data_IF_329132914929
#
_entry.id   IF_329132914929
#
_cell.length_a   1.000
_cell.length_b   1.000
_cell.length_c   1.000
_cell.angle_alpha   90.00
_cell.angle_beta   90.00
_cell.angle_gamma   90.00
#
_symmetry.space_group_name_H-M   'P 1'
#
loop_
_entity.id
_entity.type
_entity.pdbx_description
1 polymer ?
#
# COMPACT_ATOMS: atom_id res chain seq x y z
N UNK A 1 -16.60 -13.90 1.66
CA UNK A 1 -16.15 -12.84 1.46
C UNK A 1 -16.25 -11.55 1.74
N UNK A 2 -15.45 -10.79 2.29
CA UNK A 2 -15.18 -9.76 3.07
C UNK A 2 -15.05 -8.55 2.17
N UNK A 3 -15.63 -7.47 1.80
CA UNK A 3 -15.60 -6.35 1.35
C UNK A 3 -14.65 -5.60 2.10
N UNK A 4 -13.42 -4.64 1.11
CA UNK A 4 -12.59 -3.73 1.67
C UNK A 4 -13.33 -2.38 1.83
N UNK A 5 -12.87 -1.89 2.69
CA UNK A 5 -13.29 -0.48 2.21
C UNK A 5 -11.79 0.45 1.89
N UNK A 6 -11.88 1.58 1.02
CA UNK A 6 -10.96 2.39 0.88
C UNK A 6 -10.90 3.45 1.80
N UNK A 7 -9.60 3.91 1.99
CA UNK A 7 -8.72 3.23 1.89
C UNK A 7 -8.12 1.65 2.56
N UNK A 8 -7.43 0.73 1.22
CA UNK A 8 -6.99 -0.17 2.32
C UNK A 8 -5.88 -0.72 1.44
N UNK A 9 -4.73 -1.63 1.71
CA UNK A 9 -3.45 -1.75 1.85
C UNK A 9 -3.21 -2.93 0.78
N UNK A 10 -2.35 -2.87 -0.50
CA UNK A 10 -1.90 -4.10 -0.69
C UNK A 10 -0.45 -3.86 -1.50
N UNK A 11 0.37 -5.22 -0.39
CA UNK A 11 1.68 -4.62 -0.94
C UNK A 11 2.27 -5.07 -2.32
N UNK A 12 1.51 -4.87 -3.20
CA UNK A 12 1.84 -4.91 -4.60
C UNK A 12 1.84 -3.30 -5.10
N UNK A 13 2.66 -3.32 -6.24
CA UNK A 13 2.48 -2.49 -7.31
C UNK A 13 1.25 -2.87 -8.21
N UNK A 14 0.96 -1.49 -8.66
CA UNK A 14 0.24 -1.46 -9.94
C UNK A 14 0.66 -2.51 -10.93
N UNK A 15 2.06 -2.97 -11.21
CA UNK A 15 2.77 -3.63 -12.14
C UNK A 15 2.94 -5.02 -11.68
N UNK A 16 2.36 -5.39 -10.70
CA UNK A 16 2.78 -6.54 -9.68
C UNK A 16 1.46 -7.89 -9.57
N UNK A 17 0.42 -7.70 -10.92
CA UNK A 17 -0.67 -8.38 -11.06
C UNK A 17 -0.71 -10.17 -10.69
N UNK A 18 -1.37 -10.77 -10.42
CA UNK A 18 -0.94 -12.07 -10.42
C UNK A 18 -2.52 -12.63 -11.45
N UNK A 19 -2.94 -12.03 -11.46
CA UNK A 19 -4.35 -12.13 -13.06
C UNK A 19 -4.48 -10.97 -14.06
N UNK A 20 -4.57 -11.58 -15.17
CA UNK A 20 -5.14 -10.41 -15.95
C UNK A 20 -6.36 -11.11 -16.98
N UNK A 21 -7.52 -10.00 -17.20
CA UNK A 21 -8.39 -10.31 -18.08
C UNK A 21 -8.94 -9.38 -18.71
N UNK A 22 -9.77 -9.70 -20.14
CA UNK A 22 -10.55 -8.86 -20.70
C UNK A 22 -11.81 -8.32 -19.69
N UNK A 23 -12.02 -7.07 -19.14
CA UNK A 23 -13.38 -6.98 -19.03
C UNK A 23 -14.16 -5.67 -19.42
N UNK A 24 -15.57 -5.48 -19.16
CA UNK A 24 -16.71 -4.36 -19.13
C UNK A 24 -17.26 -4.68 -17.85
N UNK A 25 -17.81 -3.38 -18.06
CA UNK A 25 -18.84 -3.47 -17.01
C UNK A 25 -19.74 -4.09 -16.66
N UNK A 26 -20.05 -5.02 -17.90
CA UNK A 26 -20.87 -6.41 -17.52
C UNK A 26 -20.18 -7.61 -16.62
N UNK A 27 -19.16 -7.77 -17.14
CA UNK A 27 -17.70 -8.96 -16.71
C UNK A 27 -18.07 -8.64 -15.80
N UNK A 28 -17.78 -7.30 -14.69
CA UNK A 28 -17.44 -6.94 -13.26
C UNK A 28 -18.75 -6.79 -12.99
N UNK A 29 -20.03 -6.56 -13.05
CA UNK A 29 -21.46 -6.00 -12.59
C UNK A 29 -21.25 -7.13 -11.48
N UNK A 30 -20.98 -8.24 -10.79
CA UNK A 30 -21.21 -9.14 -10.05
C UNK A 30 -20.49 -8.39 -8.79
N UNK A 31 -19.22 -7.75 -8.89
CA UNK A 31 -18.63 -7.13 -7.83
C UNK A 31 -19.28 -5.86 -7.31
N UNK A 32 -20.15 -5.83 -7.75
CA UNK A 32 -21.36 -4.63 -7.49
C UNK A 32 -20.71 -2.81 -7.44
N UNK A 33 -20.91 -1.65 -7.02
CA UNK A 33 -20.40 -0.56 -7.08
C UNK A 33 -18.35 -0.49 -6.76
N UNK A 34 -17.93 -0.09 -7.34
CA UNK A 34 -16.92 0.24 -6.78
C UNK A 34 -16.66 1.03 -5.53
N UNK A 35 -15.36 0.53 -4.94
CA UNK A 35 -15.42 1.02 -3.55
C UNK A 35 -14.14 2.36 -4.06
N UNK A 36 -13.36 2.45 -5.40
CA UNK A 36 -12.58 3.84 -4.89
C UNK A 36 -12.60 3.84 -6.89
N UNK A 37 -12.75 5.11 -7.31
CA UNK A 37 -12.72 5.80 -8.82
C UNK A 37 -11.58 6.34 -8.96
N UNK A 38 -10.73 6.34 -9.56
CA UNK A 38 -9.64 7.22 -10.24
C UNK A 38 -9.87 8.18 -11.49
N UNK A 39 -10.12 8.70 -11.43
CA UNK A 39 -11.12 10.01 -12.85
C UNK A 39 -9.72 10.74 -13.21
N UNK A 40 -8.62 10.31 -12.66
CA UNK A 40 -7.56 12.00 -12.43
C UNK A 40 -7.06 11.23 -13.85
N UNK A 41 -6.78 12.00 -15.49
CA UNK A 41 -6.14 11.47 -16.37
C UNK A 41 -4.52 11.66 -16.24
N UNK A 42 -3.95 12.23 -15.84
CA UNK A 42 -2.66 12.23 -15.34
C UNK A 42 -2.04 10.89 -14.30
N UNK A 43 -3.42 10.32 -13.62
CA UNK A 43 -2.90 9.04 -13.20
C UNK A 43 -3.50 7.87 -13.41
N UNK A 44 -4.00 8.08 -14.44
CA UNK A 44 -4.49 6.76 -15.11
C UNK A 44 -3.97 6.54 -16.77
N UNK A 45 -4.45 5.29 -17.61
CA UNK A 45 -4.26 5.25 -18.61
C UNK A 45 -5.03 5.98 -19.35
N UNK A 46 -4.98 7.16 -19.13
CA UNK A 46 -6.27 8.30 -19.95
C UNK A 46 -7.62 8.07 -19.88
N UNK A 47 -8.42 7.76 -18.85
CA UNK A 47 -9.44 7.37 -18.56
C UNK A 47 -9.72 7.00 -17.26
N UNK A 48 -11.14 6.30 -16.85
CA UNK A 48 -11.07 5.76 -15.39
C UNK A 48 -10.77 4.62 -15.19
N UNK A 49 -10.49 4.57 -13.81
CA UNK A 49 -9.84 3.31 -13.25
C UNK A 49 -11.29 2.99 -12.14
N UNK A 50 -11.36 1.72 -11.96
CA UNK A 50 -12.70 1.35 -10.80
C UNK A 50 -11.61 0.08 -9.79
N UNK A 51 -11.59 0.38 -9.11
CA UNK A 51 -10.89 -0.81 -8.14
C UNK A 51 -12.00 -1.02 -6.70
N UNK A 52 -12.17 -2.31 -6.42
CA UNK A 52 -12.85 -3.18 -5.44
C UNK A 52 -11.39 -3.90 -4.62
N UNK A 53 -11.75 -3.96 -3.82
CA UNK A 53 -11.14 -4.93 -2.69
C UNK A 53 -11.70 -5.74 -1.89
N UNK A 54 -11.40 -7.02 -1.61
CA UNK A 54 -11.65 -8.06 -0.88
C UNK A 54 -10.79 -8.92 0.06
N UNK A 55 -11.27 -9.60 1.09
CA UNK A 55 -10.62 -10.36 1.95
C UNK A 55 -11.35 -11.72 2.02
N UNK A 56 -10.97 -13.36 2.28
CA UNK A 56 -11.49 -14.79 2.90
C UNK A 56 -11.34 -14.72 4.04
N UNK A 57 -11.46 -16.02 4.46
CA UNK A 57 -12.21 -15.97 6.00
C UNK A 57 -10.49 -17.20 6.04
N UNK A 58 -9.62 -17.57 4.85
CA UNK A 58 -8.61 -18.14 5.01
C UNK A 58 -6.87 -17.22 5.08
N UNK A 59 -7.48 -15.60 4.98
CA UNK A 59 -6.63 -14.77 4.34
C UNK A 59 -6.39 -14.03 3.65
N UNK A 60 -6.92 -14.93 2.32
CA UNK A 60 -6.47 -14.39 1.02
C UNK A 60 -7.10 -12.82 0.90
N UNK A 61 -6.39 -11.90 0.34
CA UNK A 61 -6.76 -10.76 0.14
C UNK A 61 -6.69 -10.05 -1.14
N UNK A 62 -7.57 -9.83 -2.11
CA UNK A 62 -7.38 -8.95 -3.37
C UNK A 62 -8.21 -8.03 -3.97
N UNK A 63 -7.37 -7.07 -5.00
CA UNK A 63 -7.91 -6.35 -5.49
C UNK A 63 -8.62 -6.17 -6.46
N UNK A 64 -9.84 -5.75 -7.35
CA UNK A 64 -9.36 -6.15 -9.11
C UNK A 64 -9.12 -4.45 -9.38
N UNK A 65 -8.66 -4.12 -10.33
CA UNK A 65 -7.95 -2.74 -10.44
C UNK A 65 -8.88 -2.98 -12.53
N UNK A 66 -10.07 -2.12 -12.94
CA UNK A 66 -10.54 -1.89 -14.54
C UNK A 66 -9.90 -0.76 -15.03
N UNK A 67 -9.10 -0.99 -15.98
CA UNK A 67 -9.29 0.41 -16.61
C UNK A 67 -9.97 -0.04 -17.62
N UNK A 68 -11.25 1.25 -17.71
CA UNK A 68 -12.17 1.43 -18.96
C UNK A 68 -11.63 1.68 -20.24
N UNK A 69 -10.41 2.80 -20.42
CA UNK A 69 -10.14 2.76 -22.12
C UNK A 69 -9.86 1.81 -22.66
N UNK A 70 -9.09 0.73 -22.21
CA UNK A 70 -8.40 -0.94 -22.52
C UNK A 70 -9.36 -1.30 -22.15
N UNK A 71 -10.34 -1.72 -21.79
CA UNK A 71 -11.05 -2.75 -21.33
C UNK A 71 -10.41 -4.19 -20.58
N UNK A 72 -9.76 -3.72 -19.55
CA UNK A 72 -8.79 -4.80 -19.21
C UNK A 72 -8.69 -4.40 -17.63
N UNK A 73 -9.06 -5.68 -16.90
CA UNK A 73 -8.68 -6.23 -15.32
C UNK A 73 -7.85 -6.87 -15.05
N UNK A 74 -6.76 -6.15 -14.27
CA UNK A 74 -5.62 -6.90 -13.22
C UNK A 74 -6.02 -7.13 -11.68
N UNK A 75 -5.93 -8.01 -11.47
CA UNK A 75 -6.45 -8.31 -9.82
C UNK A 75 -4.52 -8.40 -9.38
N UNK A 76 -4.62 -7.88 -8.13
CA UNK A 76 -3.20 -8.38 -7.27
C UNK A 76 -3.94 -8.99 -5.68
N UNK A 77 -3.12 -10.42 -5.39
CA UNK A 77 -3.68 -10.54 -4.23
C UNK A 77 -2.44 -11.01 -3.57
N UNK A 78 -2.76 -11.50 -2.36
CA UNK A 78 -1.63 -11.22 -0.90
C UNK A 78 -2.23 -12.58 -0.13
N UNK A 79 -1.59 -14.12 -0.39
CA UNK A 79 -0.63 -14.05 -1.00
C UNK A 79 -0.78 -14.20 -2.44
N UNK A 80 0.48 -13.85 -3.25
CA UNK A 80 0.48 -13.77 -4.68
C UNK A 80 -0.02 -14.96 -5.46
N UNK A 81 -1.27 -15.60 -5.27
CA UNK A 81 -1.69 -17.01 -5.57
C UNK A 81 -2.44 -16.41 -6.38
N UNK A 82 -2.46 -16.81 -8.07
CA UNK A 82 -3.57 -16.54 -9.33
C UNK A 82 -4.67 -17.34 -9.31
N UNK A 83 -4.40 -18.83 -8.73
CA UNK A 83 -5.39 -20.10 -8.54
C UNK A 83 -6.29 -19.37 -7.94
N UNK A 84 -5.43 -18.47 -6.60
CA UNK A 84 -6.30 -18.71 -5.35
C UNK A 84 -7.10 -17.21 -5.82
N UNK A 85 -7.06 -16.61 -6.49
CA UNK A 85 -7.36 -14.97 -6.76
C UNK A 85 -8.67 -15.67 -8.11
N UNK A 86 -8.07 -16.40 -8.65
CA UNK A 86 -9.08 -16.75 -9.89
C UNK A 86 -10.86 -17.25 -9.09
N UNK A 87 -10.07 -18.55 -8.12
CA UNK A 87 -11.36 -19.21 -7.32
C UNK A 87 -12.20 -18.20 -6.52
N UNK A 88 -11.73 -16.97 -5.86
CA UNK A 88 -12.62 -15.88 -5.59
C UNK A 88 -13.10 -15.41 -6.36
N UNK A 89 -12.65 -14.90 -7.39
CA UNK A 89 -13.48 -13.96 -8.41
C UNK A 89 -14.48 -15.11 -8.90
N UNK A 90 -14.14 -16.32 -9.28
CA UNK A 90 -15.53 -17.00 -9.70
C UNK A 90 -16.75 -17.01 -9.04
N UNK A 91 -16.00 -17.30 -8.00
CA UNK A 91 -17.30 -17.42 -6.48
C UNK A 91 -18.03 -16.02 -6.04
N UNK A 92 -17.31 -14.62 -6.53
CA UNK A 92 -17.75 -13.71 -6.65
C UNK A 92 -18.86 -13.85 -7.90
N UNK A 93 -19.12 -14.30 -9.01
CA UNK A 93 -19.36 -14.56 -10.00
C UNK A 93 -18.68 -13.92 -11.24
N UNK A 94 -17.77 -13.39 -10.49
CA UNK A 94 -17.40 -13.19 -12.20
C UNK A 94 -16.77 -14.21 -13.21
N UNK A 95 -17.44 -14.27 -14.25
CA UNK A 95 -16.70 -15.17 -15.37
C UNK A 95 -15.93 -14.18 -16.70
N UNK A 96 -14.83 -15.07 -16.84
CA UNK A 96 -14.16 -14.75 -17.95
C UNK A 96 -12.86 -15.52 -18.20
N UNK A 97 -12.44 -15.17 -19.49
CA UNK A 97 -11.28 -15.95 -19.42
C UNK A 97 -9.81 -15.19 -18.86
N UNK A 98 -9.26 -15.52 -17.37
CA UNK A 98 -8.02 -15.25 -16.87
C UNK A 98 -6.60 -15.57 -17.86
N UNK A 99 -6.01 -14.96 -17.39
CA UNK A 99 -4.73 -15.09 -17.67
C UNK A 99 -4.04 -15.21 -16.47
N UNK A 100 -2.91 -15.82 -16.36
CA UNK A 100 -2.35 -16.15 -15.05
C UNK A 100 -0.99 -15.28 -15.04
N UNK A 101 0.11 -14.86 -14.26
CA UNK A 101 0.79 -14.25 -13.92
C UNK A 101 1.68 -14.88 -12.92
N UNK A 102 2.62 -15.40 -13.24
CA UNK A 102 3.84 -15.87 -11.96
C UNK A 102 4.52 -14.73 -11.49
N UNK A 103 4.34 -13.95 -11.00
CA UNK A 103 5.70 -13.24 -9.95
C UNK A 103 6.69 -13.54 -9.57
N UNK A 104 7.58 -13.21 -10.41
CA UNK A 104 9.50 -13.72 -10.08
C UNK A 104 9.39 -13.93 -9.12
N UNK A 105 10.40 -15.23 -8.45
CA UNK A 105 10.30 -15.83 -7.29
C UNK A 105 10.87 -14.42 -5.81
N UNK A 106 11.65 -13.54 -6.65
CA UNK A 106 11.84 -12.49 -5.65
C UNK A 106 10.39 -11.62 -4.82
N UNK A 107 9.52 -11.98 -5.80
CA UNK A 107 8.35 -10.99 -4.89
C UNK A 107 7.51 -12.39 -4.91
N UNK A 108 7.70 -13.33 -4.37
CA UNK A 108 7.35 -14.47 -3.33
C UNK A 108 8.10 -13.80 -1.98
N UNK A 109 7.26 -14.21 -0.75
CA UNK A 109 7.07 -13.67 0.08
C UNK A 109 8.16 -12.49 0.65
N UNK A 110 8.77 -11.76 -0.14
CA UNK A 110 10.18 -11.33 0.55
C UNK A 110 10.88 -10.07 -0.63
N UNK A 111 9.78 -9.18 -0.77
CA UNK A 111 10.53 -7.44 -1.05
C UNK A 111 8.88 -6.24 -0.76
N UNK A 112 8.54 -6.78 -0.03
CA UNK A 112 7.80 -5.27 0.57
C UNK A 112 8.57 -3.94 0.74
N UNK A 113 7.74 -2.65 -0.18
CA UNK A 113 8.44 -1.24 -0.01
C UNK A 113 7.00 -0.44 -0.67
N UNK A 114 6.99 0.56 0.35
CA UNK A 114 6.02 2.02 -0.04
C UNK A 114 4.55 1.54 -0.29
N UNK A 115 3.77 0.56 0.06
CA UNK A 115 2.26 0.54 -0.29
C UNK A 115 1.76 -0.29 1.11
N UNK A 116 2.58 -0.74 1.88
CA UNK A 116 2.27 -1.37 3.03
C UNK A 116 1.98 -0.98 4.49
N UNK A 117 2.64 0.77 4.07
CA UNK A 117 2.64 1.28 5.45
C UNK A 117 1.47 1.97 5.71
N UNK A 118 1.72 2.56 7.25
CA UNK A 118 0.60 3.84 7.36
C UNK A 118 1.57 4.96 7.66
N UNK A 119 1.04 6.10 7.54
CA UNK A 119 1.92 7.47 7.86
C UNK A 119 0.89 7.65 9.46
N UNK A 120 2.17 7.69 10.27
CA UNK A 120 1.90 8.06 11.75
C UNK A 120 2.47 9.50 11.45
N UNK A 121 1.59 10.75 12.16
CA UNK A 121 1.93 11.94 11.96
C UNK A 121 1.68 12.41 13.74
N UNK A 122 3.19 12.70 13.95
CA UNK A 122 3.16 13.57 15.08
C UNK A 122 3.78 14.78 15.26
N UNK A 123 2.46 15.41 16.15
CA UNK A 123 2.39 16.87 15.96
C UNK A 123 3.72 17.30 17.01
N UNK A 124 4.18 18.51 16.37
CA UNK A 124 4.89 19.43 17.32
C UNK A 124 4.90 19.40 18.83
N UNK A 125 5.87 18.64 19.25
CA UNK A 125 6.11 18.85 20.86
C UNK A 125 5.13 17.50 21.80
N UNK A 126 4.82 16.74 20.66
CA UNK A 126 3.88 15.68 21.00
C UNK A 126 4.85 14.46 21.11
N UNK A 127 4.38 13.41 22.02
CA UNK A 127 5.05 12.29 22.52
C UNK A 127 4.48 11.34 22.21
N UNK A 128 3.49 11.24 21.56
CA UNK A 128 2.28 10.12 20.76
C UNK A 128 2.13 10.12 19.36
N UNK A 129 1.65 9.83 18.66
CA UNK A 129 0.97 9.75 17.37
C UNK A 129 -0.26 10.86 17.61
N UNK A 130 -0.37 11.63 16.80
CA UNK A 130 -1.12 12.58 16.96
C UNK A 130 -2.35 12.26 15.58
N UNK A 131 -1.79 11.45 14.65
CA UNK A 131 -2.84 11.11 13.56
C UNK A 131 -2.33 9.89 13.33
N UNK A 132 -2.78 8.62 12.02
CA UNK A 132 -2.40 7.92 11.22
C UNK A 132 -3.30 8.07 10.13
N UNK A 133 -2.68 7.78 9.18
CA UNK A 133 -3.51 7.50 7.64
C UNK A 133 -3.02 6.62 6.82
N UNK A 134 -3.90 5.74 5.73
CA UNK A 134 -3.30 4.47 4.70
C UNK A 134 -2.69 5.39 4.02
N UNK A 135 -2.60 6.40 3.57
CA UNK A 135 -1.65 7.24 2.47
C UNK A 135 -1.41 8.31 2.71
N UNK A 136 -0.03 8.88 2.33
CA UNK A 136 0.55 9.85 2.69
C UNK A 136 -0.27 11.45 2.16
N UNK A 137 -1.31 11.21 1.20
CA UNK A 137 -1.54 12.28 -0.05
C UNK A 137 -3.17 12.48 1.21
N UNK A 138 -3.93 11.75 1.93
CA UNK A 138 -4.63 11.59 3.11
C UNK A 138 -4.07 12.59 4.34
N UNK A 139 -3.32 12.12 4.53
CA UNK A 139 -2.30 13.15 5.61
C UNK A 139 -2.08 14.55 4.98
N UNK A 140 -1.62 14.63 4.11
CA UNK A 140 -1.06 15.92 3.52
C UNK A 140 -2.51 17.04 3.60
N UNK A 141 -3.02 16.43 2.68
CA UNK A 141 -4.74 16.96 2.52
C UNK A 141 -5.52 17.83 4.10
N UNK A 142 -5.22 16.40 4.90
CA UNK A 142 -5.92 16.90 6.81
C UNK A 142 -4.33 18.40 7.19
N UNK A 143 -2.94 17.67 6.63
CA UNK A 143 -2.27 18.70 7.45
C UNK A 143 -2.83 20.03 6.68
N UNK A 144 -2.68 20.28 5.29
CA UNK A 144 -3.07 21.70 4.42
C UNK A 144 -3.51 22.02 5.27
N UNK A 145 -5.26 21.24 5.96
CA UNK A 145 -6.47 22.11 6.30
C UNK A 145 -6.40 22.21 7.58
N UNK A 146 -5.50 21.96 8.45
CA UNK A 146 -5.80 21.84 9.84
C UNK A 146 -4.54 22.92 10.50
N UNK A 147 -3.37 23.29 9.71
CA UNK A 147 -1.90 24.00 9.78
C UNK A 147 -1.47 23.46 10.91
N UNK A 148 -1.54 22.02 10.87
CA UNK A 148 -0.51 21.43 12.28
C UNK A 148 0.98 21.32 11.76
N UNK A 149 1.74 22.22 12.56
CA UNK A 149 3.65 21.41 12.48
C UNK A 149 3.56 19.91 12.96
N UNK A 150 4.67 19.23 12.89
CA UNK A 150 5.38 18.23 12.77
C UNK A 150 5.64 17.20 12.43
N UNK A 151 5.99 15.81 12.56
CA UNK A 151 6.69 15.21 11.52
C UNK A 151 5.93 13.67 11.24
N UNK A 152 5.94 13.54 10.04
CA UNK A 152 4.92 12.49 8.83
C UNK A 152 5.50 11.35 8.81
N UNK A 153 5.49 10.33 9.23
CA UNK A 153 6.71 8.90 8.96
C UNK A 153 5.73 7.45 8.62
N UNK A 154 6.44 7.18 7.62
CA UNK A 154 6.11 5.96 6.87
C UNK A 154 6.32 4.61 7.90
N UNK A 155 5.67 3.89 8.66
CA UNK A 155 5.77 2.61 9.27
C UNK A 155 4.70 1.31 8.46
N UNK A 156 5.83 0.85 8.66
CA UNK A 156 5.55 -0.85 8.02
C UNK A 156 4.12 -1.59 8.68
N UNK A 157 3.16 -1.63 7.61
CA UNK A 157 2.14 -2.86 8.54
C UNK A 157 2.86 -3.93 9.01
N UNK A 158 2.24 -5.07 9.87
CA UNK A 158 2.45 -6.53 10.00
C UNK A 158 3.99 -6.51 9.84
N UNK A 159 4.98 -6.08 10.28
CA UNK A 159 6.45 -5.98 10.72
C UNK A 159 6.92 -4.76 11.64
N UNK A 160 7.48 -5.46 12.36
CA UNK A 160 8.68 -4.14 13.31
C UNK A 160 9.04 -3.69 12.47
N UNK A 161 9.82 -2.46 12.77
CA UNK A 161 10.72 -1.66 12.09
C UNK A 161 12.42 -2.35 11.89
N UNK A 162 12.12 -2.87 13.08
CA UNK A 162 13.66 -3.70 12.71
C UNK A 162 13.75 -4.79 12.17
N UNK A 163 12.68 -5.51 11.85
CA UNK A 163 12.68 -6.51 10.99
C UNK A 163 12.49 -6.16 9.62
N UNK A 164 11.96 -5.12 9.18
CA UNK A 164 12.08 -4.24 8.28
C UNK A 164 13.16 -4.02 7.64
N UNK A 165 13.89 -3.02 8.72
CA UNK A 165 15.01 -2.76 8.28
C UNK A 165 16.37 -3.77 8.42
N UNK A 166 16.30 -4.83 9.16
CA UNK A 166 17.18 -5.78 8.77
C UNK A 166 16.81 -6.79 7.95
N UNK A 167 15.66 -6.75 7.22
CA UNK A 167 15.51 -7.64 5.66
C UNK A 167 15.65 -6.75 4.75
N UNK A 168 16.26 -5.22 4.92
CA UNK A 168 16.78 -4.32 4.08
C UNK A 168 18.28 -4.69 3.99
N UNK A 169 18.84 -5.25 5.09
CA UNK A 169 20.48 -5.30 4.95
C UNK A 169 21.25 -4.19 5.80
N UNK A 170 20.34 -3.23 6.33
CA UNK A 170 21.06 -2.34 6.93
C UNK A 170 22.30 -3.13 7.86
N UNK A 171 23.11 -2.46 8.28
CA UNK A 171 24.21 -2.71 8.75
C UNK A 171 23.68 -2.08 10.89
N UNK A 172 24.40 -2.59 11.64
CA UNK A 172 24.74 -2.28 12.87
C UNK A 172 23.05 -2.12 13.17
N UNK A 173 22.09 -2.81 13.38
CA UNK A 173 21.23 -3.15 13.95
C UNK A 173 21.39 -3.75 15.51
N UNK A 174 20.45 -3.53 16.02
CA UNK A 174 20.33 -4.60 17.98
C UNK A 174 20.42 -5.70 17.28
N UNK A 175 20.50 -6.78 18.16
CA UNK A 175 20.54 -7.89 17.87
C UNK A 175 18.90 -8.29 17.74
N UNK A 176 18.36 -9.28 16.86
CA UNK A 176 16.98 -10.33 17.36
C UNK A 176 16.62 -10.68 18.80
N UNK A 177 15.45 -10.17 19.26
CA UNK A 177 14.88 -10.38 20.22
C UNK A 177 15.59 -9.98 21.75
N UNK A 178 16.74 -8.84 21.57
CA UNK A 178 17.17 -8.45 22.32
C UNK A 178 16.22 -7.15 23.09
N UNK A 179 16.32 -6.63 23.93
CA UNK A 179 16.03 -4.99 24.99
C UNK A 179 15.93 -4.01 24.06
N UNK A 180 17.04 -3.48 23.51
CA UNK A 180 17.35 -3.10 22.40
C UNK A 180 16.53 -3.27 20.77
N UNK A 181 16.73 -3.97 21.00
CA UNK A 181 15.83 -4.19 19.36
C UNK A 181 14.17 -3.65 19.67
N UNK A 182 13.38 -3.89 21.17
CA UNK A 182 12.12 -4.04 21.58
C UNK A 182 12.25 -2.23 21.40
N UNK A 183 13.20 -1.27 21.56
CA UNK A 183 13.10 0.18 21.92
C UNK A 183 13.46 0.49 20.36
N UNK A 184 13.74 -0.14 19.34
CA UNK A 184 14.28 0.11 18.29
C UNK A 184 13.01 0.94 17.41
N UNK A 185 12.99 2.04 16.62
CA UNK A 185 12.35 2.73 16.07
C UNK A 185 12.71 3.29 14.55
N UNK A 186 13.32 2.83 14.29
CA UNK A 186 13.99 2.83 12.90
C UNK A 186 14.93 4.23 12.54
N UNK A 187 15.44 3.81 11.26
CA UNK A 187 16.78 4.49 10.97
C UNK A 187 15.95 4.85 9.33
N UNK A 188 15.24 4.24 8.66
CA UNK A 188 15.05 3.86 7.02
C UNK A 188 13.71 4.53 6.85
N UNK A 189 12.97 4.56 7.45
CA UNK A 189 11.21 5.39 7.51
C UNK A 189 11.55 6.29 6.23
N UNK A 190 10.68 6.39 5.70
CA UNK A 190 10.04 7.39 5.05
C UNK A 190 9.69 8.62 5.83
N UNK A 191 10.44 9.95 5.71
CA UNK A 191 9.87 11.31 6.91
C UNK A 191 9.83 12.34 6.26
N UNK A 192 9.02 12.96 6.77
CA UNK A 192 8.57 14.59 6.01
C UNK A 192 8.33 15.07 7.13
N UNK A 193 9.06 16.58 7.24
CA UNK A 193 8.58 17.78 7.96
C UNK A 193 7.63 18.85 7.49
N UNK A 194 6.66 19.28 8.55
CA UNK A 194 5.44 19.56 8.07
C UNK A 194 5.81 21.41 8.92
N UNK A 195 5.65 22.08 8.84
CA UNK A 195 5.41 23.64 9.57
C UNK A 195 3.74 24.04 8.82
N UNK A 196 3.59 25.05 9.92
CA UNK A 196 2.28 25.43 9.61
C UNK A 196 0.90 24.70 8.14
N UNK A 197 1.30 23.03 8.52
CA UNK A 197 -0.07 22.57 7.45
C UNK A 197 1.16 22.62 6.24
N UNK A 198 2.33 22.85 5.78
CA UNK A 198 3.11 23.06 4.61
C UNK A 198 4.25 21.91 4.62
N UNK A 199 4.59 20.67 4.01
CA UNK A 199 6.07 20.15 4.06
C UNK A 199 6.78 21.25 3.49
N UNK A 200 7.77 21.14 4.60
CA UNK A 200 9.48 21.61 4.59
C UNK A 200 9.89 20.64 2.94
N UNK A 201 10.53 21.93 2.25
CA UNK A 201 11.23 21.00 1.08
C UNK A 201 12.86 20.13 2.31
N UNK A 202 12.82 18.64 1.82
CA UNK A 202 14.23 18.16 2.20
C UNK A 202 15.17 18.91 1.74
N UNK A 203 15.92 19.43 2.37
CA UNK A 203 17.51 20.34 2.27
C UNK A 203 18.29 18.92 1.29
N UNK A 204 18.44 19.78 0.20
CA UNK A 204 19.32 18.64 -0.31
C UNK A 204 20.75 19.10 -0.12
N UNK A 205 21.27 17.96 0.24
CA UNK A 205 22.59 17.75 1.70
C UNK A 205 22.79 17.37 2.94
N UNK A 206 22.50 16.47 3.36
CA UNK A 206 23.35 15.88 4.65
C UNK A 206 23.29 14.52 4.67
N UNK A 207 24.20 14.02 3.69
CA UNK A 207 24.38 12.77 4.30
C UNK A 207 25.15 12.64 5.81
N UNK A 208 24.31 12.30 6.39
CA UNK A 208 24.87 11.96 8.25
C UNK A 208 26.00 11.13 7.78
N UNK A 209 27.29 10.92 7.75
CA UNK A 209 27.76 10.15 7.54
C UNK A 209 28.38 8.88 9.14
N UNK A 210 28.24 7.65 9.25
CA UNK A 210 28.13 6.88 10.59
C UNK A 210 29.57 7.64 11.24
N UNK A 211 29.59 7.70 12.37
CA UNK A 211 30.77 7.92 13.17
C UNK A 211 31.14 6.46 13.91
#
# INVERSE_FOLDING_TARGET
MRRLRFPYVMPYSQHDWVVSFAASRETLAPLGTAGFIEEDPTRTASGREFYWAFERDDGLRFDVVWYEPIESAVVRADPPDANQAIAALRSLGVDADFEQRQLPDEFQPKLRHARAAVWVFTGKGATQPTAVFSRKQSADKWLAKTGYSGVLVAYPLDSSLHEFERNFGSQGLPPPNSPEAQAFVGTLGERYEYVDGRQVPEKAGCLVQPR
#
